data_IF_172789582714
#
_entry.id   IF_172789582714
#
_cell.length_a   1.000
_cell.length_b   1.000
_cell.length_c   1.000
_cell.angle_alpha   90.00
_cell.angle_beta   90.00
_cell.angle_gamma   90.00
#
_symmetry.space_group_name_H-M   'P 1'
#
loop_
_entity.id
_entity.type
_entity.pdbx_description
1 polymer ?
#
# COMPACT_ATOMS: atom_id res chain seq x y z
N UNK A 1 3.46 23.57 -12.79
CA UNK A 1 3.69 23.37 -14.40
C UNK A 1 4.66 22.47 -14.28
N UNK A 2 4.66 20.91 -15.08
CA UNK A 2 5.74 19.77 -15.26
C UNK A 2 5.92 20.12 -16.47
N UNK A 3 6.88 21.01 -17.19
CA UNK A 3 7.06 21.13 -18.53
C UNK A 3 7.56 19.73 -19.17
N UNK A 4 7.69 18.54 -18.87
CA UNK A 4 8.15 17.19 -19.62
C UNK A 4 8.27 16.24 -18.55
N UNK A 5 8.23 14.87 -19.29
CA UNK A 5 8.66 13.41 -18.36
C UNK A 5 9.45 13.68 -17.36
N UNK A 6 10.26 14.13 -17.14
CA UNK A 6 11.91 14.03 -16.16
C UNK A 6 11.30 15.04 -15.15
N UNK A 7 9.88 16.26 -15.24
CA UNK A 7 9.62 17.02 -14.21
C UNK A 7 8.81 15.80 -13.44
N UNK A 8 7.80 14.64 -13.95
CA UNK A 8 6.75 14.07 -13.93
C UNK A 8 7.65 13.35 -12.65
N UNK A 9 9.23 12.80 -13.53
CA UNK A 9 9.59 11.89 -12.27
C UNK A 9 10.52 12.02 -11.17
N UNK A 10 10.86 13.72 -11.19
CA UNK A 10 11.24 14.45 -10.26
C UNK A 10 10.33 14.67 -9.63
N UNK A 11 8.68 15.12 -9.83
CA UNK A 11 7.87 14.82 -8.84
C UNK A 11 7.27 13.75 -7.98
N UNK A 12 7.23 12.80 -8.81
CA UNK A 12 7.53 11.60 -8.17
C UNK A 12 8.58 11.00 -7.06
N UNK A 13 9.76 11.33 -7.17
CA UNK A 13 10.73 11.13 -6.58
C UNK A 13 10.68 12.07 -5.12
N UNK A 14 10.64 12.72 -5.34
CA UNK A 14 9.86 13.94 -4.44
C UNK A 14 9.00 13.79 -3.07
N UNK A 15 7.96 13.21 -4.63
CA UNK A 15 6.65 12.82 -3.36
C UNK A 15 6.86 11.41 -2.62
N UNK A 16 7.61 10.46 -3.27
CA UNK A 16 7.67 9.31 -2.79
C UNK A 16 8.52 10.07 -1.48
N UNK A 17 9.76 10.39 -1.68
CA UNK A 17 10.48 10.78 -0.48
C UNK A 17 9.65 11.31 0.91
N UNK A 18 8.72 12.43 0.55
CA UNK A 18 8.13 12.91 1.48
C UNK A 18 7.06 12.29 2.55
N UNK A 19 6.49 11.05 1.30
CA UNK A 19 5.66 9.62 1.58
C UNK A 19 6.41 9.60 2.86
N UNK A 20 7.70 8.77 2.07
CA UNK A 20 8.32 7.72 4.06
C UNK A 20 8.87 8.10 4.94
N UNK A 21 8.94 10.09 4.50
CA UNK A 21 9.49 10.85 6.10
C UNK A 21 7.90 10.77 6.96
N UNK A 22 7.10 11.17 5.90
CA UNK A 22 5.61 11.36 6.79
C UNK A 22 5.07 9.98 7.25
N UNK A 23 5.19 8.96 6.93
CA UNK A 23 4.90 7.71 7.73
C UNK A 23 5.69 7.27 8.59
N UNK A 24 7.16 7.64 8.80
CA UNK A 24 8.19 7.62 9.96
C UNK A 24 7.85 8.69 10.77
N UNK A 25 7.20 9.99 10.83
CA UNK A 25 7.00 10.82 12.04
C UNK A 25 5.87 10.07 12.46
N UNK A 26 4.86 10.35 11.60
CA UNK A 26 3.67 9.75 11.68
C UNK A 26 3.12 8.40 12.64
N UNK A 27 4.03 7.80 12.45
CA UNK A 27 4.16 6.16 13.65
C UNK A 27 4.91 6.92 14.83
N UNK A 28 6.03 7.82 14.84
CA UNK A 28 6.52 7.81 16.13
C UNK A 28 5.44 8.96 16.91
N UNK A 29 4.87 9.60 16.34
CA UNK A 29 3.63 10.11 17.26
C UNK A 29 2.40 9.67 17.32
N UNK A 30 1.84 8.63 16.61
CA UNK A 30 0.89 7.43 16.96
C UNK A 30 1.34 7.16 17.86
N UNK A 31 2.70 6.29 18.18
CA UNK A 31 2.85 5.86 19.31
C UNK A 31 2.79 6.49 20.40
N UNK A 32 3.70 7.78 20.53
CA UNK A 32 3.77 8.85 21.80
C UNK A 32 2.42 9.21 22.23
N UNK A 33 1.04 8.78 21.74
CA UNK A 33 0.31 9.50 22.27
C UNK A 33 -1.16 8.29 22.72
N UNK A 34 -0.37 7.39 22.84
CA UNK A 34 -1.24 6.27 23.20
C UNK A 34 -0.18 5.20 24.34
N UNK A 35 -0.87 4.42 24.63
CA UNK A 35 -0.15 3.14 26.03
C UNK A 35 0.85 2.47 24.85
N UNK A 36 2.29 2.49 25.41
CA UNK A 36 2.76 1.42 24.47
C UNK A 36 2.33 0.05 24.58
N UNK A 37 0.94 -1.02 25.18
CA UNK A 37 0.80 -1.40 24.86
C UNK A 37 -0.58 -1.69 23.67
N UNK A 38 -0.77 -0.51 22.95
CA UNK A 38 -1.63 0.07 21.93
C UNK A 38 -0.79 0.53 20.56
N UNK A 39 0.42 0.52 21.21
CA UNK A 39 1.53 1.19 19.98
C UNK A 39 1.26 0.24 18.72
N UNK A 40 1.13 -0.81 18.20
CA UNK A 40 0.80 -1.36 17.20
C UNK A 40 -0.36 -0.92 16.29
N UNK A 41 -1.74 -0.88 17.21
CA UNK A 41 -3.28 -0.74 17.00
C UNK A 41 -2.96 1.23 16.87
N UNK A 42 -2.18 2.11 17.12
CA UNK A 42 -2.17 3.47 16.90
C UNK A 42 -1.68 3.32 15.85
N UNK A 43 -0.47 2.51 15.29
CA UNK A 43 0.38 2.53 13.77
C UNK A 43 -0.66 1.76 12.86
N UNK A 44 -1.42 1.03 13.28
CA UNK A 44 -2.51 0.43 12.33
C UNK A 44 -4.06 1.35 12.07
N UNK A 45 -3.99 2.22 12.62
CA UNK A 45 -5.22 2.88 12.84
C UNK A 45 -4.63 4.48 11.60
N UNK A 46 -3.47 4.39 11.60
CA UNK A 46 -3.13 5.43 10.90
C UNK A 46 -2.76 4.77 9.14
N UNK A 47 -2.35 3.80 8.98
CA UNK A 47 -2.40 3.21 7.82
C UNK A 47 -3.82 2.27 7.20
N UNK A 48 -4.67 2.38 8.17
CA UNK A 48 -6.27 2.40 7.85
C UNK A 48 -6.74 3.16 7.25
N UNK A 49 -6.31 4.91 7.83
CA UNK A 49 -6.38 5.77 6.64
C UNK A 49 -5.70 5.71 5.32
N UNK A 50 -4.93 5.24 4.81
CA UNK A 50 -4.38 4.86 3.72
C UNK A 50 -5.10 4.32 3.49
N UNK A 51 -5.45 3.25 3.64
CA UNK A 51 -6.37 2.16 2.48
C UNK A 51 -8.06 2.73 2.56
N UNK A 52 -8.26 3.84 3.38
CA UNK A 52 -9.78 4.29 3.30
C UNK A 52 -9.47 5.43 2.07
N UNK A 53 -8.40 6.55 1.90
CA UNK A 53 -7.61 7.13 1.06
C UNK A 53 -7.78 6.35 0.06
N UNK A 54 -7.14 5.36 0.20
CA UNK A 54 -6.86 4.72 -1.35
C UNK A 54 -7.87 4.11 -2.05
N UNK A 55 -9.18 3.34 -1.33
CA UNK A 55 -10.46 2.64 -1.96
C UNK A 55 -11.55 3.73 -2.36
N UNK A 56 -11.24 5.31 -1.72
CA UNK A 56 -11.95 6.33 -1.98
C UNK A 56 -12.03 7.13 -2.95
N UNK A 57 -9.83 7.53 -2.58
CA UNK A 57 -9.54 8.33 -3.89
C UNK A 57 -9.70 7.59 -4.84
N UNK A 58 -9.11 6.74 -5.50
CA UNK A 58 -9.11 5.90 -7.07
C UNK A 58 -10.71 6.73 -7.51
N UNK A 59 -11.82 6.50 -7.33
CA UNK A 59 -13.07 6.54 -8.22
C UNK A 59 -13.13 7.92 -8.27
N UNK A 60 -13.12 8.66 -6.38
CA UNK A 60 -13.63 10.15 -6.18
C UNK A 60 -12.37 10.59 -7.57
N UNK A 61 -11.16 10.64 -7.42
CA UNK A 61 -9.98 11.57 -8.57
C UNK A 61 -10.30 10.88 -9.69
N UNK A 62 -10.63 9.78 -10.29
CA UNK A 62 -11.34 9.38 -11.67
C UNK A 62 -12.76 10.06 -11.87
N UNK A 63 -13.58 10.39 -10.74
CA UNK A 63 -14.64 11.19 -11.70
C UNK A 63 -14.63 12.32 -11.25
N UNK A 64 -13.79 13.37 -10.43
CA UNK A 64 -13.26 14.64 -10.83
C UNK A 64 -12.60 14.46 -12.30
N UNK A 65 -11.54 13.32 -12.53
CA UNK A 65 -10.78 13.94 -13.73
C UNK A 65 -11.76 13.89 -14.88
N UNK A 66 -12.59 13.12 -14.91
CA UNK A 66 -13.32 12.90 -16.00
C UNK A 66 -14.23 13.73 -16.05
N UNK A 67 -14.97 14.48 -15.26
CA UNK A 67 -15.81 15.49 -15.68
C UNK A 67 -15.18 17.27 -15.54
N UNK A 68 -14.00 17.59 -14.69
CA UNK A 68 -13.38 18.53 -14.38
C UNK A 68 -12.03 18.53 -14.69
N UNK A 69 -11.20 17.59 -15.24
CA UNK A 69 -10.06 17.23 -15.85
C UNK A 69 -8.78 16.82 -14.84
N UNK A 70 -7.48 16.22 -15.23
CA UNK A 70 -6.84 15.69 -14.55
C UNK A 70 -6.18 17.09 -13.49
N UNK A 71 -6.23 17.84 -13.85
CA UNK A 71 -5.53 19.24 -12.78
C UNK A 71 -6.38 19.36 -11.70
N UNK A 72 -7.95 19.25 -11.68
CA UNK A 72 -8.93 19.46 -10.84
C UNK A 72 -8.90 19.12 -9.36
N UNK A 73 -8.26 17.66 -10.07
CA UNK A 73 -7.83 16.22 -9.12
C UNK A 73 -6.60 16.56 -8.53
N UNK A 74 -5.31 17.07 -9.11
CA UNK A 74 -4.78 17.71 -8.48
C UNK A 74 -4.72 18.91 -7.31
N UNK A 75 -5.38 20.18 -7.61
CA UNK A 75 -6.13 20.43 -6.76
C UNK A 75 -6.66 20.21 -5.49
N UNK A 76 -7.51 19.32 -5.83
CA UNK A 76 -8.55 18.59 -5.07
C UNK A 76 -7.65 17.93 -3.84
N UNK A 77 -6.47 17.10 -3.88
CA UNK A 77 -5.50 16.32 -3.63
C UNK A 77 -4.94 17.47 -2.56
N UNK A 78 -4.22 18.53 -3.27
CA UNK A 78 -3.59 19.73 -2.65
C UNK A 78 -4.23 20.39 -1.39
N UNK A 79 -5.58 20.30 -1.63
CA UNK A 79 -6.72 21.11 -0.59
C UNK A 79 -6.52 20.21 0.37
N UNK A 80 -7.11 19.07 -0.01
CA UNK A 80 -6.98 18.00 1.18
C UNK A 80 -5.54 17.59 1.89
N UNK A 81 -4.53 18.14 1.50
CA UNK A 81 -2.71 18.35 1.96
C UNK A 81 -3.04 19.55 3.11
N UNK A 82 -3.31 20.78 2.14
CA UNK A 82 -3.94 21.78 3.18
C UNK A 82 -4.49 21.30 4.72
N UNK A 83 -5.43 21.11 4.34
CA UNK A 83 -6.60 20.46 5.74
C UNK A 83 -6.10 19.39 7.00
N UNK A 84 -5.01 18.48 5.82
CA UNK A 84 -4.47 17.92 6.79
C UNK A 84 -2.83 18.86 7.24
N UNK A 85 -2.54 19.77 6.95
CA UNK A 85 -1.62 19.97 7.72
C UNK A 85 -1.85 21.53 8.85
N UNK A 86 -3.25 21.68 8.31
CA UNK A 86 -4.47 22.37 9.37
C UNK A 86 -4.47 21.39 10.55
N UNK A 87 -4.91 19.98 9.97
CA UNK A 87 -5.24 19.08 11.42
C UNK A 87 -4.27 18.69 11.99
N UNK A 88 -3.02 18.78 11.44
CA UNK A 88 -1.63 18.16 12.52
C UNK A 88 -1.59 19.69 13.29
N UNK A 89 -1.33 20.82 12.78
CA UNK A 89 -1.02 21.92 13.85
C UNK A 89 -2.03 22.36 14.91
N UNK A 90 -3.04 21.94 14.42
CA UNK A 90 -4.02 22.20 15.31
C UNK A 90 -4.74 20.55 16.75
N UNK A 91 -4.76 19.53 16.19
CA UNK A 91 -4.65 18.60 16.94
C UNK A 91 -3.08 17.57 17.78
N UNK A 92 -1.92 17.90 16.79
CA UNK A 92 -0.79 17.03 17.38
C UNK A 92 0.26 18.00 18.93
N UNK A 93 -0.05 17.48 19.72
CA UNK A 93 0.41 17.74 21.01
C UNK A 93 1.59 18.53 20.98
N UNK A 94 2.37 19.72 21.23
CA UNK A 94 3.59 20.55 21.21
C UNK A 94 4.42 19.62 22.17
N UNK A 95 4.47 19.47 22.83
CA UNK A 95 4.92 18.52 24.44
C UNK A 95 5.02 17.65 24.38
N UNK A 96 5.00 16.63 22.90
CA UNK A 96 5.86 14.98 23.08
C UNK A 96 7.25 14.62 23.24
N UNK A 97 7.36 13.82 23.93
CA UNK A 97 9.14 13.65 24.09
C UNK A 97 9.71 13.49 23.18
N UNK A 98 10.62 14.64 23.35
CA UNK A 98 11.91 14.32 21.93
C UNK A 98 13.21 13.76 22.40
N UNK A 99 13.50 12.41 21.77
CA UNK A 99 14.50 12.38 22.17
C UNK A 99 15.88 13.02 21.20
N UNK A 100 16.79 12.85 21.93
CA UNK A 100 18.17 13.39 21.25
C UNK A 100 18.04 13.28 19.58
N UNK A 101 18.92 14.10 18.63
CA UNK A 101 19.00 13.42 17.45
C UNK A 101 19.93 12.94 17.35
N UNK A 102 20.04 11.39 16.98
CA UNK A 102 20.72 10.59 16.61
C UNK A 102 22.06 11.30 15.58
N UNK A 103 23.17 11.70 15.57
CA UNK A 103 24.23 11.68 15.34
C UNK A 103 24.45 11.16 13.70
N UNK A 104 24.81 12.35 12.95
CA UNK A 104 24.79 11.33 11.43
C UNK A 104 25.75 10.37 11.20
N UNK A 105 26.71 9.95 11.95
CA UNK A 105 28.01 8.91 12.14
C UNK A 105 27.08 7.81 12.99
N UNK A 106 26.04 8.14 14.29
CA UNK A 106 24.96 6.61 14.43
C UNK A 106 23.56 6.41 13.39
N UNK A 107 23.37 7.50 12.55
CA UNK A 107 22.19 6.91 11.38
C UNK A 107 22.75 6.13 10.48
N UNK A 108 24.50 6.29 9.91
CA UNK A 108 25.39 5.87 8.92
C UNK A 108 25.50 4.36 9.58
N UNK A 109 25.85 4.18 10.63
CA UNK A 109 26.31 2.94 11.65
C UNK A 109 25.31 1.68 11.28
N UNK A 110 23.65 2.61 11.33
CA UNK A 110 22.32 1.74 11.23
C UNK A 110 22.48 0.73 10.12
N UNK A 111 23.50 1.55 8.87
CA UNK A 111 23.38 0.97 7.22
C UNK A 111 24.76 -0.34 7.95
N UNK A 112 25.17 -0.59 8.43
CA UNK A 112 26.42 -1.29 8.71
C UNK A 112 25.91 -2.26 9.48
N UNK A 113 24.59 -2.63 10.17
CA UNK A 113 24.28 -3.43 10.71
C UNK A 113 23.60 -4.87 10.29
N UNK A 114 24.20 -6.00 10.11
CA UNK A 114 23.62 -6.59 9.01
C UNK A 114 22.35 -7.36 9.11
N UNK A 115 21.78 -7.21 11.21
CA UNK A 115 20.68 -7.59 11.14
C UNK A 115 19.62 -6.91 10.81
N UNK A 116 20.07 -5.44 10.93
CA UNK A 116 18.83 -4.20 10.41
C UNK A 116 19.41 -4.22 9.03
N UNK A 117 20.15 -4.65 8.30
CA UNK A 117 20.25 -4.88 6.71
C UNK A 117 19.03 -5.64 6.33
N UNK A 118 19.00 -6.78 7.13
CA UNK A 118 18.16 -8.49 6.73
C UNK A 118 16.28 -7.97 6.98
N UNK A 119 16.21 -7.33 8.02
CA UNK A 119 14.81 -6.42 8.37
C UNK A 119 14.82 -5.28 7.17
N UNK A 120 15.46 -4.34 6.62
CA UNK A 120 15.39 -3.58 5.38
C UNK A 120 15.01 -4.35 4.28
N UNK A 121 15.78 -5.45 3.76
CA UNK A 121 15.44 -6.44 2.65
C UNK A 121 14.38 -7.25 2.58
N UNK A 122 13.68 -7.88 3.85
CA UNK A 122 12.73 -8.25 4.09
C UNK A 122 11.64 -7.74 3.91
N UNK A 123 11.48 -6.15 4.24
CA UNK A 123 10.36 -5.26 3.95
C UNK A 123 10.70 -4.39 2.47
N UNK A 124 11.59 -4.59 2.03
CA UNK A 124 11.94 -4.19 0.95
C UNK A 124 10.98 -5.05 -0.23
N UNK A 125 11.47 -6.27 -0.23
CA UNK A 125 11.36 -7.48 -1.17
C UNK A 125 9.55 -7.72 -0.51
N UNK A 126 9.22 -8.12 0.87
CA UNK A 126 7.81 -7.96 0.81
C UNK A 126 6.89 -7.00 0.24
N UNK A 127 6.84 -5.51 0.98
CA UNK A 127 6.39 -4.45 0.41
C UNK A 127 6.24 -3.98 -1.34
N UNK A 128 7.46 -4.59 -1.62
CA UNK A 128 8.24 -4.04 -2.92
C UNK A 128 7.08 -4.64 -4.06
N UNK A 129 7.58 -6.44 -3.48
CA UNK A 129 6.52 -7.33 -4.65
C UNK A 129 5.01 -6.98 -4.38
N UNK A 130 4.72 -6.64 -2.99
CA UNK A 130 3.42 -6.54 -3.30
C UNK A 130 2.44 -5.39 -3.65
N UNK A 131 3.43 -4.42 -3.50
CA UNK A 131 3.20 -3.16 -4.42
C UNK A 131 3.55 -3.13 -6.04
N UNK A 132 4.18 -3.79 -6.53
CA UNK A 132 4.65 -4.27 -7.73
C UNK A 132 2.81 -4.72 -8.34
N UNK A 133 2.35 -5.78 -7.60
CA UNK A 133 1.13 -6.57 -7.80
C UNK A 133 0.15 -5.96 -7.98
N UNK A 134 0.24 -4.82 -7.00
CA UNK A 134 -1.06 -4.49 -6.76
C UNK A 134 -1.34 -2.93 -8.22
N UNK A 135 -0.01 -2.50 -8.44
CA UNK A 135 -0.11 -1.43 -9.07
C UNK A 135 -0.57 -1.79 -10.90
N UNK A 136 -0.34 -3.61 -10.85
CA UNK A 136 -0.54 -3.94 -11.95
C UNK A 136 -1.72 -4.88 -12.20
N UNK A 137 -1.94 -4.79 -11.12
CA UNK A 137 -3.70 -5.66 -10.62
C UNK A 137 -4.78 -5.50 -12.02
N UNK A 138 -4.99 -4.31 -12.25
CA UNK A 138 -5.97 -4.25 -12.97
C UNK A 138 -5.63 -4.97 -14.26
N UNK A 139 -4.51 -4.07 -15.37
CA UNK A 139 -4.20 -4.98 -16.54
C UNK A 139 -3.99 -6.29 -15.88
N UNK A 140 -3.29 -6.80 -14.78
CA UNK A 140 -3.24 -8.41 -15.09
C UNK A 140 -4.76 -8.82 -15.36
N UNK A 141 -5.95 -8.40 -14.52
CA UNK A 141 -7.18 -8.67 -14.57
C UNK A 141 -8.15 -8.69 -15.85
N UNK A 142 -7.54 -7.86 -16.22
CA UNK A 142 -8.46 -7.30 -17.48
C UNK A 142 -7.48 -8.20 -18.94
N UNK A 143 -6.22 -8.11 -18.62
CA UNK A 143 -5.94 -8.23 -20.14
C UNK A 143 -5.40 -9.97 -20.08
N UNK A 144 -4.96 -10.38 -18.89
CA UNK A 144 -4.26 -11.91 -18.44
C UNK A 144 -5.41 -12.72 -18.11
N UNK A 145 -6.84 -12.27 -17.17
CA UNK A 145 -7.72 -13.18 -17.11
C UNK A 145 -9.08 -12.70 -17.52
N UNK A 146 -9.01 -11.57 -18.41
CA UNK A 146 -10.37 -11.25 -19.15
C UNK A 146 -11.23 -10.81 -18.10
N UNK A 147 -11.26 -10.66 -17.18
CA UNK A 147 -12.11 -9.94 -16.13
C UNK A 147 -13.07 -8.21 -17.01
N UNK A 148 -13.94 -8.15 -16.72
CA UNK A 148 -15.10 -6.82 -16.90
C UNK A 148 -15.11 -5.91 -15.75
N UNK A 149 -13.71 -4.38 -16.97
CA UNK A 149 -14.09 -3.57 -15.82
C UNK A 149 -14.29 -3.23 -14.28
N UNK A 150 -15.90 -3.67 -14.31
CA UNK A 150 -16.77 -3.39 -13.40
C UNK A 150 -16.36 -5.05 -12.31
N UNK A 151 -16.00 -5.79 -12.73
CA UNK A 151 -15.49 -6.68 -11.72
C UNK A 151 -14.35 -7.00 -11.55
N UNK A 152 -13.02 -5.77 -11.70
CA UNK A 152 -12.05 -5.20 -11.55
C UNK A 152 -12.15 -4.65 -10.32
N UNK A 153 -13.19 -3.35 -10.42
CA UNK A 153 -13.53 -2.63 -9.52
C UNK A 153 -14.36 -3.30 -8.42
N UNK A 154 -14.90 -4.22 -8.45
CA UNK A 154 -15.60 -5.13 -7.12
C UNK A 154 -14.12 -5.83 -6.12
N UNK A 155 -13.32 -6.18 -7.25
CA UNK A 155 -11.93 -6.64 -6.78
C UNK A 155 -11.33 -6.05 -6.09
N UNK A 156 -11.44 -4.83 -6.43
CA UNK A 156 -10.35 -3.99 -5.71
C UNK A 156 -10.84 -3.19 -4.41
N UNK A 157 -12.29 -3.28 -4.47
CA UNK A 157 -13.00 -2.75 -3.14
C UNK A 157 -12.78 -3.65 -2.30
N UNK A 158 -13.29 -5.05 -2.97
CA UNK A 158 -13.10 -5.94 -1.50
C UNK A 158 -11.69 -5.84 -1.02
N UNK A 159 -10.80 -5.81 -1.69
CA UNK A 159 -9.10 -5.76 -1.62
C UNK A 159 -8.87 -4.83 -0.82
N UNK A 160 -9.41 -3.81 -0.68
CA UNK A 160 -9.23 -2.33 0.10
C UNK A 160 -10.12 -2.82 1.37
N UNK A 161 -10.89 -3.12 1.50
CA UNK A 161 -11.71 -3.48 2.52
C UNK A 161 -11.47 -4.44 3.61
N UNK A 162 -10.75 -5.59 2.37
CA UNK A 162 -9.80 -6.66 3.38
C UNK A 162 -8.46 -6.24 4.16
N UNK A 163 -8.06 -5.54 3.65
CA UNK A 163 -6.52 -4.48 4.00
C UNK A 163 -6.80 -3.75 5.20
N UNK A 164 -8.11 -3.39 5.27
CA UNK A 164 -8.59 -2.44 6.15
C UNK A 164 -8.58 -3.01 7.27
N UNK A 165 -9.43 -4.31 7.61
CA UNK A 165 -10.02 -4.85 8.64
C UNK A 165 -8.61 -5.96 9.01
N UNK A 166 -7.76 -5.84 7.83
CA UNK A 166 -6.29 -7.31 8.27
C UNK A 166 -5.56 -6.11 8.77
N UNK A 167 -5.27 -4.99 8.68
CA UNK A 167 -4.50 -4.11 9.48
C UNK A 167 -4.98 -3.78 10.42
N UNK A 168 -6.47 -3.56 10.83
CA UNK A 168 -6.63 -3.30 12.17
C UNK A 168 -6.48 -4.58 13.15
N UNK A 169 -6.93 -5.90 12.70
CA UNK A 169 -6.77 -6.75 13.65
C UNK A 169 -5.92 -7.07 13.88
N UNK A 170 -4.65 -7.07 12.53
CA UNK A 170 -2.89 -7.34 12.71
C UNK A 170 -2.32 -6.17 13.84
N UNK A 171 -2.82 -5.62 13.79
CA UNK A 171 -2.50 -4.01 14.83
C UNK A 171 -3.19 -4.56 16.99
N UNK A 172 -4.22 -5.19 16.58
CA UNK A 172 -4.76 -5.59 17.58
C UNK A 172 -4.12 -6.65 18.29
N UNK A 173 -3.77 -7.71 17.18
CA UNK A 173 -3.11 -9.01 17.19
C UNK A 173 -1.87 -8.32 17.91
N UNK A 174 -0.63 -7.71 17.53
CA UNK A 174 0.49 -7.89 17.78
C UNK A 174 0.58 -6.97 18.94
N UNK A 175 -0.72 -5.93 19.14
CA UNK A 175 -0.17 -5.39 20.90
C UNK A 175 -0.63 -6.25 21.95
N UNK A 176 -1.53 -7.42 21.51
CA UNK A 176 -1.80 -8.55 22.55
C UNK A 176 -0.71 -9.42 22.87
N UNK A 177 -0.11 -9.97 21.58
CA UNK A 177 0.52 -10.82 21.59
C UNK A 177 2.31 -10.73 21.40
N UNK A 178 2.61 -9.22 21.50
CA UNK A 178 3.98 -9.06 20.55
C UNK A 178 3.95 -9.19 19.12
N UNK A 179 4.88 -8.65 18.52
CA UNK A 179 4.97 -8.30 16.84
C UNK A 179 5.84 -9.20 16.59
N UNK A 180 6.47 -10.40 17.33
CA UNK A 180 7.28 -11.96 16.62
C UNK A 180 5.95 -12.95 16.92
N UNK A 181 4.83 -13.50 17.44
CA UNK A 181 4.18 -14.12 17.66
C UNK A 181 2.91 -13.77 16.87
N UNK A 182 2.59 -12.40 16.76
CA UNK A 182 1.31 -11.93 15.79
C UNK A 182 1.93 -12.30 14.51
N UNK A 183 3.41 -11.87 13.62
CA UNK A 183 3.39 -12.11 12.87
C UNK A 183 3.62 -13.99 12.34
N UNK A 184 4.21 -14.84 13.07
CA UNK A 184 4.11 -15.73 13.32
C UNK A 184 2.91 -16.84 12.83
N UNK A 185 1.57 -16.39 13.44
CA UNK A 185 0.04 -16.85 13.07
C UNK A 185 -0.19 -16.01 11.72
N UNK A 186 -0.01 -14.82 11.52
CA UNK A 186 -0.36 -14.23 10.12
C UNK A 186 0.60 -14.83 8.93
N UNK A 187 1.46 -15.38 9.28
CA UNK A 187 2.44 -16.15 8.05
C UNK A 187 1.67 -17.48 7.99
N UNK A 188 1.44 -18.09 9.41
CA UNK A 188 0.87 -19.33 9.13
C UNK A 188 -0.38 -19.46 8.36
N UNK A 189 -1.27 -18.51 8.96
CA UNK A 189 -2.38 -18.52 7.91
C UNK A 189 -2.08 -18.40 7.15
N UNK A 190 -1.18 -17.41 6.03
CA UNK A 190 -1.05 -17.13 4.72
C UNK A 190 -0.57 -18.44 3.93
N UNK A 191 0.69 -18.97 4.82
CA UNK A 191 0.91 -20.68 4.23
C UNK A 191 -0.45 -21.22 4.29
N UNK A 192 -1.93 -21.66 5.28
CA UNK A 192 -3.16 -22.21 5.05
C UNK A 192 -3.70 -21.96 3.33
N UNK A 193 -4.14 -20.42 3.44
CA UNK A 193 -4.14 -19.68 2.44
C UNK A 193 -3.71 -20.26 1.01
N UNK A 194 -2.60 -20.81 0.89
CA UNK A 194 -2.17 -20.60 0.27
C UNK A 194 -1.89 -21.92 -0.13
N UNK A 195 -1.96 -23.14 0.23
CA UNK A 195 -2.18 -24.48 0.25
C UNK A 195 -3.31 -24.38 -0.05
N UNK A 196 -4.50 -23.87 0.65
CA UNK A 196 -6.03 -24.38 0.04
C UNK A 196 -6.29 -24.00 -1.46
N UNK A 197 -5.18 -22.68 -1.66
CA UNK A 197 -5.52 -22.64 -3.25
C UNK A 197 -4.92 -23.01 -3.96
N UNK A 198 -4.16 -24.12 -3.59
CA UNK A 198 -3.48 -24.91 -4.87
C UNK A 198 -4.85 -25.87 -5.05
N UNK A 199 -5.19 -26.18 -3.84
CA UNK A 199 -6.42 -27.00 -4.54
C UNK A 199 -7.82 -26.59 -5.11
N UNK A 200 -8.05 -25.36 -4.56
CA UNK A 200 -9.29 -24.62 -5.19
C UNK A 200 -8.58 -24.23 -6.60
N UNK A 201 -7.79 -24.16 -6.78
CA UNK A 201 -7.33 -23.53 -8.61
C UNK A 201 -6.79 -24.92 -9.19
N UNK A 202 -6.31 -26.02 -8.72
CA UNK A 202 -6.85 -27.51 -8.96
C UNK A 202 -7.97 -27.89 -9.32
N UNK A 203 -8.85 -27.67 -9.00
CA UNK A 203 -10.45 -28.27 -9.31
C UNK A 203 -10.77 -27.85 -10.45
N UNK A 204 -11.70 -28.91 -11.04
CA UNK A 204 -11.62 -29.35 -12.59
C UNK A 204 -12.53 -27.79 -13.22
N UNK A 205 -13.52 -27.34 -12.69
CA UNK A 205 -14.05 -25.66 -13.23
C UNK A 205 -13.01 -24.68 -13.34
N UNK A 206 -12.62 -24.74 -12.11
CA UNK A 206 -11.37 -23.30 -12.43
C UNK A 206 -10.31 -23.80 -13.40
N UNK A 207 -9.47 -24.93 -14.00
CA UNK A 207 -8.79 -25.47 -14.67
C UNK A 207 -9.76 -24.76 -16.56
N UNK A 208 -10.98 -25.22 -16.56
CA UNK A 208 -11.16 -25.35 -17.92
C UNK A 208 -11.19 -23.88 -17.93
N UNK A 209 -11.90 -22.61 -17.13
CA UNK A 209 -12.10 -21.48 -17.22
C UNK A 209 -10.72 -21.19 -17.42
N UNK A 210 -9.34 -21.73 -16.95
CA UNK A 210 -8.40 -20.91 -17.22
C UNK A 210 -7.71 -21.24 -18.11
N UNK A 211 -7.89 -22.69 -18.24
CA UNK A 211 -7.22 -23.10 -19.56
C UNK A 211 -7.81 -22.78 -21.14
N UNK A 212 -8.98 -22.54 -21.06
CA UNK A 212 -10.14 -21.69 -22.16
C UNK A 212 -9.03 -20.10 -22.37
N UNK A 213 -9.06 -19.24 -21.50
CA UNK A 213 -8.71 -18.15 -21.42
C UNK A 213 -7.31 -18.35 -21.65
N UNK A 214 -6.61 -18.89 -21.52
CA UNK A 214 -4.66 -18.82 -21.23
C UNK A 214 -4.74 -19.43 -23.15
N UNK A 215 -5.62 -20.38 -23.60
CA UNK A 215 -5.67 -20.99 -25.15
C UNK A 215 -5.98 -19.98 -25.72
N UNK A 216 -6.60 -18.84 -25.79
CA UNK A 216 -7.17 -18.00 -26.48
C UNK A 216 -6.15 -16.62 -26.32
N UNK A 217 -5.63 -16.09 -25.69
CA UNK A 217 -4.70 -15.65 -25.50
C UNK A 217 -3.39 -15.67 -26.00
N UNK A 218 -2.74 -16.80 -26.39
CA UNK A 218 -1.79 -17.77 -27.68
C UNK A 218 -2.04 -17.25 -28.66
N UNK A 219 -3.39 -16.93 -28.73
CA UNK A 219 -4.21 -16.77 -30.11
C UNK A 219 -4.21 -15.42 -30.06
N UNK A 220 -3.71 -14.00 -29.87
CA UNK A 220 -3.99 -12.26 -29.67
C UNK A 220 -2.60 -12.38 -30.65
N UNK A 221 -2.67 -11.64 -31.92
CA UNK A 221 -1.54 -11.58 -32.41
C UNK A 221 -1.03 -9.52 -31.61
N UNK A 222 0.22 -9.73 -31.74
CA UNK A 222 1.19 -8.51 -31.18
C UNK A 222 0.09 -7.24 -31.03
N UNK A 223 -0.17 -6.71 -30.08
CA UNK A 223 -1.07 -5.02 -30.54
C UNK A 223 0.31 -4.21 -30.67
N UNK A 224 1.21 -4.28 -31.26
CA UNK A 224 1.93 -3.02 -31.78
C UNK A 224 1.91 -2.33 -33.15
N UNK A 225 2.04 -1.30 -33.15
CA UNK A 225 1.90 -1.20 -34.69
C UNK A 225 3.31 -1.03 -35.06
N UNK A 226 3.68 -1.54 -36.09
CA UNK A 226 4.76 -1.56 -37.03
C UNK A 226 5.04 -0.28 -37.22
N UNK A 227 6.17 0.27 -36.58
CA UNK A 227 6.97 1.90 -36.62
C UNK A 227 6.97 1.70 -38.30
#
# INVERSE_FOLDING_TARGET
MAPGYSSLIAARILTGLAHGVFFSIGAIIATAVVPKEKAASAIAIMFTGLTVALVTGVPLGTFIGQHLGWRATFLAVAALGVIALLGALLFVPRNLPQSAPASFRQQLAVLGQPRLLLVYAMTALGYGGTFLAFTYLAPILQDVTGFSANAVSLVLLVYGVSVAIGNLWGGRLADRLGPVPALKRIFALLAIVLFVLTFTASNSACRSTWSSRRSAMRRRPPMWPRA
#
